data_IF_536455715558
#
_entry.id   IF_536455715558
#
_cell.length_a   1.000
_cell.length_b   1.000
_cell.length_c   1.000
_cell.angle_alpha   90.00
_cell.angle_beta   90.00
_cell.angle_gamma   90.00
#
_symmetry.space_group_name_H-M   'P 1'
#
loop_
_entity.id
_entity.type
_entity.pdbx_description
1 polymer ?
#
# COMPACT_ATOMS: atom_id res chain seq x y z
N UNK A 1 -5.03 -7.24 -0.51
CA UNK A 1 -4.78 -6.62 -2.14
C UNK A 1 -3.74 -6.90 -2.41
N UNK A 2 -2.41 -6.65 -1.79
CA UNK A 2 -1.14 -7.09 -2.71
C UNK A 2 -0.80 -8.24 -2.79
N UNK A 3 -1.25 -9.30 -2.41
CA UNK A 3 -1.16 -10.86 -3.03
C UNK A 3 -1.77 -11.10 -4.03
N UNK A 4 -3.28 -10.15 -4.01
CA UNK A 4 -3.63 -10.67 -4.87
C UNK A 4 -3.11 -10.14 -6.28
N UNK A 5 -2.21 -8.90 -6.51
CA UNK A 5 -1.37 -8.31 -7.27
C UNK A 5 -0.18 -9.02 -7.86
N UNK A 6 0.25 -9.87 -6.84
CA UNK A 6 1.34 -10.83 -7.43
C UNK A 6 0.59 -12.18 -7.84
N UNK A 7 -0.72 -12.83 -7.42
CA UNK A 7 -1.16 -13.76 -8.26
C UNK A 7 -1.99 -13.86 -9.69
N UNK A 8 -2.03 -12.29 -9.73
CA UNK A 8 -3.05 -11.98 -11.35
C UNK A 8 -2.16 -10.66 -11.47
N UNK A 9 -0.70 -10.02 -11.89
CA UNK A 9 -0.60 -8.56 -12.39
C UNK A 9 -1.24 -8.44 -13.45
N UNK A 10 -1.59 -9.43 -14.58
CA UNK A 10 -2.63 -8.94 -15.85
C UNK A 10 -3.38 -7.96 -15.73
N UNK A 11 -4.34 -8.40 -14.56
CA UNK A 11 -5.54 -7.47 -13.96
C UNK A 11 -5.01 -6.23 -13.92
N UNK A 12 -3.87 -6.05 -13.54
CA UNK A 12 -3.36 -4.48 -12.95
C UNK A 12 -2.75 -3.97 -14.39
N UNK A 13 -3.52 -3.36 -15.27
CA UNK A 13 -3.11 -2.97 -16.51
C UNK A 13 -3.18 -1.09 -16.64
N UNK A 14 -3.29 -0.80 -15.26
CA UNK A 14 -3.19 0.67 -14.49
C UNK A 14 -1.79 0.86 -14.09
N UNK A 15 -1.36 -0.36 -13.55
CA UNK A 15 0.62 0.25 -13.43
C UNK A 15 1.36 1.12 -13.53
N UNK A 16 0.96 0.97 -15.39
CA UNK A 16 2.33 2.48 -15.71
C UNK A 16 1.13 3.73 -15.80
N UNK A 17 0.05 3.91 -15.91
CA UNK A 17 -0.38 5.27 -14.93
C UNK A 17 -0.22 5.42 -13.97
N UNK A 18 0.27 4.69 -12.98
CA UNK A 18 0.53 5.30 -11.24
C UNK A 18 1.86 5.46 -11.39
N UNK A 19 3.00 5.23 -12.45
CA UNK A 19 4.86 6.02 -12.03
C UNK A 19 3.84 7.04 -13.05
N UNK A 20 3.44 7.25 -14.05
CA UNK A 20 3.07 8.41 -14.00
C UNK A 20 2.66 9.82 -13.26
N UNK A 21 1.32 8.99 -12.86
CA UNK A 21 0.88 9.67 -11.30
C UNK A 21 2.18 10.07 -10.55
N UNK A 22 3.02 9.33 -10.05
CA UNK A 22 4.05 9.61 -8.93
C UNK A 22 4.94 10.67 -9.84
N UNK A 23 4.98 10.57 -10.64
CA UNK A 23 5.97 11.00 -11.46
C UNK A 23 5.16 12.84 -11.44
N UNK A 24 3.75 12.85 -11.91
CA UNK A 24 3.34 14.21 -11.73
C UNK A 24 3.28 14.58 -10.30
N UNK A 25 2.84 13.69 -9.67
CA UNK A 25 2.44 13.69 -7.74
C UNK A 25 4.25 14.75 -7.50
N UNK A 26 4.91 14.28 -7.79
CA UNK A 26 6.52 15.01 -7.76
C UNK A 26 6.50 16.38 -8.39
N UNK A 27 5.92 16.58 -9.63
CA UNK A 27 6.30 17.81 -10.42
C UNK A 27 5.42 18.59 -10.82
N UNK A 28 3.90 18.40 -10.24
CA UNK A 28 2.75 19.21 -10.52
C UNK A 28 2.28 19.57 -9.17
N UNK A 29 2.28 20.64 -8.43
CA UNK A 29 1.98 21.14 -7.27
C UNK A 29 0.67 21.18 -7.57
N UNK A 30 0.09 21.58 -8.70
CA UNK A 30 -1.73 21.96 -8.69
C UNK A 30 -2.00 20.40 -8.95
N UNK A 31 -1.72 20.02 -9.54
CA UNK A 31 -2.24 18.14 -9.45
C UNK A 31 -2.50 17.17 -8.28
N UNK A 32 -1.01 17.74 -7.07
CA UNK A 32 -0.59 17.24 -5.74
C UNK A 32 -1.90 17.55 -5.05
N UNK A 33 -1.97 18.85 -5.00
CA UNK A 33 -3.33 19.32 -4.10
C UNK A 33 -4.54 18.59 -4.13
N UNK A 34 -5.05 18.53 -5.51
CA UNK A 34 -5.97 18.50 -6.08
C UNK A 34 -5.94 16.06 -5.56
N UNK A 35 -4.80 15.94 -6.02
CA UNK A 35 -4.78 14.66 -5.62
C UNK A 35 -4.61 14.34 -4.01
N UNK A 36 -4.35 15.07 -3.38
CA UNK A 36 -4.19 15.00 -2.06
C UNK A 36 -5.69 14.92 -1.37
N UNK A 37 -6.34 16.19 -1.69
CA UNK A 37 -7.67 15.90 -1.02
C UNK A 37 -8.74 14.77 -1.48
N UNK A 38 -8.42 14.26 -2.78
CA UNK A 38 -9.13 12.94 -2.88
C UNK A 38 -8.61 11.71 -2.24
N UNK A 39 -7.38 11.77 -2.42
CA UNK A 39 -6.40 10.66 -1.72
C UNK A 39 -6.91 10.33 -0.25
N UNK A 40 -7.41 11.56 0.66
CA UNK A 40 -7.33 11.55 2.05
C UNK A 40 -8.68 10.70 2.70
N UNK A 41 -9.84 11.06 1.68
CA UNK A 41 -11.06 10.46 1.62
C UNK A 41 -11.02 8.98 1.20
N UNK A 42 -10.17 8.15 0.56
CA UNK A 42 -9.86 6.95 0.75
C UNK A 42 -8.89 6.48 1.68
N UNK A 43 -8.15 7.79 2.32
CA UNK A 43 -7.19 6.85 3.23
C UNK A 43 -8.25 6.66 4.43
N UNK A 44 -9.23 7.51 4.48
CA UNK A 44 -10.23 7.25 5.86
C UNK A 44 -10.69 6.26 6.01
N UNK A 45 -11.21 5.35 5.20
CA UNK A 45 -11.50 3.97 4.60
C UNK A 45 -10.84 2.92 5.38
N UNK A 46 -9.41 2.66 4.72
CA UNK A 46 -8.37 2.37 5.32
C UNK A 46 -7.74 2.19 6.50
N UNK A 47 -7.68 3.51 7.49
CA UNK A 47 -7.09 3.96 8.52
C UNK A 47 -8.24 2.88 9.32
N UNK A 48 -10.01 3.32 8.81
CA UNK A 48 -10.99 2.73 10.01
C UNK A 48 -10.98 1.34 9.94
N UNK A 49 -10.23 0.53 9.06
CA UNK A 49 -10.11 -0.83 9.11
C UNK A 49 -9.14 -1.50 9.65
N UNK A 50 -7.68 -0.22 9.67
CA UNK A 50 -6.64 -0.92 10.21
C UNK A 50 -7.61 -0.31 11.89
N UNK A 51 -7.78 0.40 12.46
CA UNK A 51 -8.58 0.45 13.47
C UNK A 51 -9.24 -0.58 14.33
N UNK A 52 -10.45 -1.20 12.93
CA UNK A 52 -11.11 -2.26 13.84
C UNK A 52 -10.33 -3.49 14.15
N UNK A 53 -9.25 -3.68 13.58
CA UNK A 53 -8.07 -4.74 13.22
C UNK A 53 -7.38 -4.83 14.84
N UNK A 54 -6.89 -3.24 14.99
CA UNK A 54 -6.37 -3.30 16.04
C UNK A 54 -6.79 -3.64 17.33
N UNK A 55 -8.24 -2.98 17.38
CA UNK A 55 -9.05 -3.13 18.52
C UNK A 55 -10.15 -4.42 18.74
N UNK A 56 -9.50 -5.59 17.53
CA UNK A 56 -9.91 -6.91 17.30
C UNK A 56 -8.78 -7.64 18.17
N UNK A 57 -7.45 -7.07 18.15
CA UNK A 57 -6.25 -7.66 18.75
C UNK A 57 -5.50 -8.23 17.45
N UNK A 58 -5.50 -7.81 16.56
CA UNK A 58 -5.11 -8.71 14.90
C UNK A 58 -4.00 -7.90 14.95
N UNK A 59 -3.88 -6.58 15.02
CA UNK A 59 -2.70 -5.75 14.71
C UNK A 59 -1.86 -5.33 15.56
N UNK A 60 -0.67 -4.85 15.60
CA UNK A 60 0.15 -4.39 16.86
C UNK A 60 0.00 -3.15 17.30
N UNK A 61 -0.44 -3.19 18.36
CA UNK A 61 -0.72 -1.75 19.02
C UNK A 61 0.27 -1.09 19.71
N UNK A 62 1.72 -1.18 19.84
CA UNK A 62 2.69 -0.31 20.12
C UNK A 62 3.05 0.75 19.12
N UNK A 63 2.30 0.91 18.23
CA UNK A 63 2.17 1.83 17.13
C UNK A 63 1.54 2.94 16.66
N UNK A 64 0.80 3.78 16.38
CA UNK A 64 -0.19 4.39 15.64
C UNK A 64 -0.88 3.86 14.23
N UNK A 65 -2.17 4.06 14.32
CA UNK A 65 -2.58 3.52 13.01
C UNK A 65 -2.05 4.07 11.78
N UNK A 66 -1.88 5.28 11.58
CA UNK A 66 -1.46 6.10 10.78
C UNK A 66 -0.15 5.72 10.38
N UNK A 67 0.91 5.57 11.09
CA UNK A 67 2.32 5.00 11.01
C UNK A 67 2.10 3.68 9.93
N UNK A 68 1.17 2.53 10.44
CA UNK A 68 1.07 1.61 9.63
C UNK A 68 0.60 1.82 8.10
N UNK A 69 -0.65 2.30 8.30
CA UNK A 69 -1.27 3.09 6.76
C UNK A 69 0.01 3.77 6.06
N UNK A 70 1.00 4.17 6.77
CA UNK A 70 2.05 5.05 5.79
C UNK A 70 3.06 3.75 5.10
N UNK A 71 3.26 2.61 6.59
CA UNK A 71 3.96 1.54 5.88
C UNK A 71 2.98 1.10 5.06
N UNK A 72 2.04 0.36 5.20
CA UNK A 72 1.42 -0.55 4.11
C UNK A 72 1.16 -0.04 2.22
N UNK A 73 1.19 1.36 2.33
CA UNK A 73 1.09 2.27 1.48
C UNK A 73 2.84 2.21 0.58
N UNK A 74 3.45 2.47 1.37
CA UNK A 74 5.03 2.44 0.73
C UNK A 74 5.36 0.98 0.35
N UNK A 75 4.99 0.30 0.80
CA UNK A 75 5.00 -1.46 0.31
C UNK A 75 4.19 -1.50 -0.78
N UNK A 76 2.89 -0.69 -1.29
CA UNK A 76 2.30 -1.24 -2.13
C UNK A 76 2.71 -0.33 -3.22
N UNK A 77 3.05 1.12 -3.07
CA UNK A 77 3.44 1.51 -3.97
C UNK A 77 5.04 0.86 -4.93
N UNK A 78 6.08 0.27 -4.15
CA UNK A 78 7.33 -0.53 -4.09
C UNK A 78 6.77 -1.72 -4.51
N UNK A 79 5.65 -2.31 -4.38
CA UNK A 79 5.64 -3.79 -5.12
C UNK A 79 4.62 -3.26 -6.60
N UNK A 80 3.95 -2.54 -6.72
CA UNK A 80 3.57 -2.01 -8.23
C UNK A 80 4.47 -1.41 -8.92
N UNK A 81 5.77 -0.61 -8.39
CA UNK A 81 6.32 -0.18 -9.25
C UNK A 81 7.60 -1.47 -10.12
N UNK A 82 7.77 -2.53 -8.63
CA UNK A 82 7.87 -3.97 -9.24
C UNK A 82 7.31 -4.85 -10.66
N UNK A 83 6.20 -4.94 -10.11
CA UNK A 83 4.91 -5.53 -11.07
C UNK A 83 5.35 -4.42 -12.49
N UNK A 84 5.37 -3.00 -12.39
CA UNK A 84 5.23 -2.56 -13.79
C UNK A 84 6.71 -2.83 -13.78
N UNK A 85 7.78 -3.25 -13.71
CA UNK A 85 8.97 -2.91 -14.13
C UNK A 85 9.32 -4.66 -14.63
N UNK A 86 8.18 -6.07 -14.49
CA UNK A 86 8.04 -7.08 -14.64
C UNK A 86 8.95 -7.73 -13.71
N UNK A 87 8.70 -7.45 -12.80
CA UNK A 87 10.20 -8.29 -11.49
C UNK A 87 8.80 -8.95 -10.75
N UNK A 88 8.50 -10.38 -11.06
CA UNK A 88 7.24 -11.38 -10.70
C UNK A 88 7.41 -12.18 -9.89
N UNK A 89 9.04 -12.10 -9.02
CA UNK A 89 9.77 -13.59 -8.55
C UNK A 89 8.75 -13.61 -7.28
N UNK A 90 9.16 -15.27 -7.39
CA UNK A 90 8.84 -15.85 -5.59
C UNK A 90 9.40 -14.96 -4.47
N UNK A 91 10.39 -14.31 -4.65
CA UNK A 91 10.79 -13.39 -3.36
C UNK A 91 9.81 -12.63 -3.20
N UNK A 92 9.06 -12.19 -3.68
CA UNK A 92 8.02 -11.09 -4.03
C UNK A 92 6.75 -11.33 -2.44
N UNK A 93 6.86 -12.72 -2.89
CA UNK A 93 5.73 -13.51 -1.88
C UNK A 93 6.09 -13.50 -0.04
N UNK A 94 7.43 -13.81 -0.38
CA UNK A 94 8.01 -14.07 0.70
C UNK A 94 8.37 -12.79 1.36
N UNK A 95 8.48 -11.69 0.68
CA UNK A 95 8.59 -10.56 1.15
C UNK A 95 6.98 -10.05 1.76
N UNK A 96 6.42 -9.88 1.39
CA UNK A 96 4.73 -9.78 1.89
C UNK A 96 4.39 -10.40 2.73
N UNK A 97 5.07 -11.82 3.13
CA UNK A 97 4.87 -12.85 4.58
C UNK A 97 5.28 -11.91 5.55
N UNK A 98 6.89 -11.27 5.36
CA UNK A 98 7.16 -10.37 6.57
C UNK A 98 6.86 -8.91 6.83
N UNK A 99 6.40 -8.51 5.48
CA UNK A 99 5.05 -7.50 5.62
C UNK A 99 4.17 -7.60 6.47
N UNK A 100 3.52 -8.69 6.56
CA UNK A 100 2.22 -9.56 7.21
C UNK A 100 2.84 -9.66 8.50
N UNK A 101 3.81 -10.13 9.10
CA UNK A 101 4.43 -10.51 10.58
C UNK A 101 4.68 -9.08 10.72
N UNK A 102 5.03 -8.21 10.41
CA UNK A 102 5.23 -6.70 10.93
C UNK A 102 4.65 -6.26 11.68
N UNK A 103 3.23 -6.12 11.09
CA UNK A 103 2.10 -5.36 11.38
C UNK A 103 1.42 -6.19 12.09
N UNK A 104 1.37 -7.32 12.56
CA UNK A 104 0.23 -8.40 13.21
C UNK A 104 0.86 -8.15 14.91
N UNK A 105 -0.01 -8.20 15.60
CA UNK A 105 -0.02 -8.50 17.46
C UNK A 105 1.35 -9.52 17.80
N UNK A 106 2.20 -9.53 18.05
CA UNK A 106 3.15 -10.33 18.63
C UNK A 106 2.42 -10.79 19.86
N UNK A 107 2.46 -12.56 19.96
CA UNK A 107 1.60 -13.26 21.12
C UNK A 107 2.90 -12.74 22.41
#
# INVERSE_FOLDING_TARGET
VMRNMLAKPENYQWLGTRLEIARRLRTDAEFRAEWQQRYEELNQATIARLERKKAAGTLRDDVPTEVLHIYLDLVLDGLIARLASGQTGEDLAAVLDIVEASVRRKP
#
